data_IF_674140958469
#
_entry.id   IF_674140958469
#
_cell.length_a   1.000
_cell.length_b   1.000
_cell.length_c   1.000
_cell.angle_alpha   90.00
_cell.angle_beta   90.00
_cell.angle_gamma   90.00
#
_symmetry.space_group_name_H-M   'P 1'
#
loop_
_entity.id
_entity.type
_entity.pdbx_description
1 polymer ?
#
# COMPACT_ATOMS: atom_id res chain seq x y z
N UNK A 1 -59.01 -16.04 -17.04
CA UNK A 1 -58.00 -15.32 -17.67
C UNK A 1 -56.96 -14.62 -16.75
N UNK A 2 -56.18 -14.93 -15.86
CA UNK A 2 -54.97 -14.41 -15.60
C UNK A 2 -53.59 -15.13 -15.06
N UNK A 3 -52.85 -15.46 -16.29
CA UNK A 3 -51.83 -16.23 -16.08
C UNK A 3 -50.74 -16.33 -14.70
N UNK A 4 -50.09 -17.24 -14.02
CA UNK A 4 -49.13 -17.16 -13.41
C UNK A 4 -48.07 -16.59 -14.34
N UNK A 5 -46.88 -15.94 -13.05
CA UNK A 5 -45.81 -15.11 -13.18
C UNK A 5 -44.97 -15.74 -12.34
N UNK A 6 -44.15 -16.89 -12.13
CA UNK A 6 -43.34 -17.02 -11.57
C UNK A 6 -42.05 -16.18 -11.08
N UNK A 7 -41.50 -15.69 -9.99
CA UNK A 7 -40.28 -14.62 -9.59
C UNK A 7 -39.52 -15.36 -9.53
N UNK A 8 -38.71 -15.13 -10.61
CA UNK A 8 -37.33 -16.23 -10.86
C UNK A 8 -36.16 -16.07 -9.67
N UNK A 9 -35.39 -17.02 -9.66
CA UNK A 9 -34.24 -16.85 -8.89
C UNK A 9 -33.32 -15.74 -8.23
N UNK A 10 -32.94 -16.45 -7.39
CA UNK A 10 -32.17 -15.14 -6.43
C UNK A 10 -30.87 -14.22 -7.53
N UNK A 11 -30.71 -13.20 -7.28
CA UNK A 11 -29.38 -12.07 -7.77
C UNK A 11 -28.79 -12.63 -6.32
N UNK A 12 -27.68 -13.22 -6.13
CA UNK A 12 -26.93 -12.64 -4.97
C UNK A 12 -26.99 -10.94 -4.02
N UNK A 13 -27.41 -11.11 -3.30
CA UNK A 13 -26.61 -9.83 -2.48
C UNK A 13 -25.73 -9.21 -2.42
N UNK A 14 -24.85 -8.63 -3.29
CA UNK A 14 -23.72 -8.38 -2.93
C UNK A 14 -23.27 -8.07 -1.62
N UNK A 15 -22.39 -8.46 -0.66
CA UNK A 15 -22.18 -7.18 0.53
C UNK A 15 -21.01 -6.34 0.43
N UNK A 16 -21.62 -5.32 1.27
CA UNK A 16 -21.45 -3.95 1.28
C UNK A 16 -20.06 -3.92 1.55
N UNK A 17 -18.76 -3.49 1.04
CA UNK A 17 -17.13 -3.51 0.90
C UNK A 17 -16.93 -1.93 0.99
N UNK A 18 -17.72 -0.64 1.26
CA UNK A 18 -17.48 0.57 1.85
C UNK A 18 -17.07 0.26 3.38
N UNK A 19 -15.80 0.83 3.95
CA UNK A 19 -15.23 0.79 4.94
C UNK A 19 -14.08 1.80 5.54
N UNK A 20 -14.06 2.14 6.52
CA UNK A 20 -12.88 3.21 6.75
C UNK A 20 -11.44 3.05 6.22
N UNK A 21 -10.82 4.03 6.11
CA UNK A 21 -9.10 3.77 5.96
C UNK A 21 -8.46 3.33 7.24
N UNK A 22 -9.28 2.96 8.20
CA UNK A 22 -8.71 2.62 9.84
C UNK A 22 -9.01 0.75 9.76
N UNK A 23 -10.33 0.53 9.12
CA UNK A 23 -11.10 -1.05 8.88
C UNK A 23 -9.92 -1.16 7.73
N UNK A 24 -9.67 -0.49 6.55
CA UNK A 24 -8.79 -1.31 5.59
C UNK A 24 -7.15 -1.40 6.10
N UNK A 25 -6.87 -0.03 6.57
CA UNK A 25 -5.38 -0.15 7.21
C UNK A 25 -5.26 -1.63 8.13
N UNK A 26 -6.31 -1.81 9.00
CA UNK A 26 -6.13 -2.92 10.11
C UNK A 26 -5.99 -4.47 9.17
N UNK A 27 -5.96 -4.58 8.37
CA UNK A 27 -6.02 -5.75 7.03
C UNK A 27 -4.35 -5.66 6.68
N UNK A 28 -3.85 -4.92 7.16
CA UNK A 28 -2.21 -4.68 7.03
C UNK A 28 -1.74 -5.29 8.34
N UNK A 29 -0.95 -6.24 8.59
CA UNK A 29 -0.34 -6.96 9.65
C UNK A 29 1.17 -7.06 9.08
N UNK A 30 2.01 -7.29 10.48
CA UNK A 30 3.79 -7.41 10.57
C UNK A 30 3.91 -8.15 9.74
N UNK A 31 5.17 -8.27 8.46
CA UNK A 31 5.91 -9.00 7.76
C UNK A 31 4.81 -9.30 6.37
N UNK A 32 4.11 -8.38 6.36
CA UNK A 32 3.12 -8.14 4.72
C UNK A 32 4.25 -7.82 3.79
N UNK A 33 3.82 -8.68 2.17
CA UNK A 33 4.23 -7.96 1.11
C UNK A 33 3.23 -7.08 0.86
N UNK A 34 3.19 -5.77 1.06
CA UNK A 34 2.35 -4.66 0.19
C UNK A 34 3.03 -3.92 -0.77
N UNK A 35 1.79 -4.34 -1.94
CA UNK A 35 2.10 -3.64 -3.20
C UNK A 35 1.41 -2.69 -3.10
N UNK A 36 2.63 -0.99 -3.57
CA UNK A 36 1.66 0.06 -3.48
C UNK A 36 1.92 1.02 -4.59
N UNK A 37 0.87 1.17 -5.65
CA UNK A 37 0.80 2.13 -6.26
C UNK A 37 0.51 3.47 -5.95
N UNK A 38 0.80 4.48 -6.74
CA UNK A 38 0.70 6.10 -6.62
C UNK A 38 2.43 6.61 -6.69
N UNK A 39 2.76 7.96 -7.49
CA UNK A 39 3.61 8.49 -7.69
C UNK A 39 4.32 9.40 -6.64
N UNK A 40 3.78 10.60 -7.32
CA UNK A 40 3.50 11.94 -6.82
C UNK A 40 2.23 12.25 -6.28
N UNK A 41 1.34 12.18 -7.04
CA UNK A 41 -0.13 12.03 -7.25
C UNK A 41 -1.02 10.82 -6.51
N UNK A 42 -2.00 10.97 -6.26
CA UNK A 42 -3.63 9.50 -5.87
C UNK A 42 -2.72 8.93 -4.87
N UNK A 43 -1.87 9.55 -4.20
CA UNK A 43 -1.58 8.71 -2.77
C UNK A 43 -2.67 8.18 -2.46
N UNK A 44 -2.61 6.75 -1.58
CA UNK A 44 -3.53 6.78 -1.07
C UNK A 44 -3.59 6.81 0.79
N UNK A 45 -2.90 8.60 1.20
CA UNK A 45 -2.54 8.77 2.63
C UNK A 45 -3.20 8.61 3.68
N UNK A 46 -4.80 8.53 3.33
CA UNK A 46 -5.76 8.19 4.55
C UNK A 46 -4.94 6.43 4.93
N UNK A 47 -5.14 5.74 3.84
CA UNK A 47 -4.70 4.45 4.73
C UNK A 47 -2.99 4.27 5.20
N UNK A 48 -2.25 4.69 4.47
CA UNK A 48 -0.98 5.11 4.65
C UNK A 48 -0.73 5.62 6.25
N UNK A 49 -1.36 6.54 6.51
CA UNK A 49 -1.01 7.04 7.52
C UNK A 49 -1.77 6.43 9.08
N UNK A 50 -2.83 5.59 8.75
CA UNK A 50 -3.36 4.51 9.54
C UNK A 50 -2.58 3.23 9.56
N UNK A 51 -1.59 2.94 8.65
CA UNK A 51 -0.84 1.85 9.12
C UNK A 51 0.49 1.79 9.58
N UNK A 52 0.64 3.31 9.78
CA UNK A 52 1.69 4.14 10.64
C UNK A 52 1.02 4.44 12.11
N UNK A 53 0.05 4.42 11.99
CA UNK A 53 -0.87 4.75 13.12
C UNK A 53 -0.51 3.67 14.01
N UNK A 54 -1.28 2.35 13.04
CA UNK A 54 -1.27 0.93 13.99
C UNK A 54 0.32 -0.05 14.25
N UNK A 55 1.22 1.43 14.11
CA UNK A 55 2.54 0.39 14.55
C UNK A 55 3.44 -0.53 13.62
N UNK A 56 2.63 -0.85 12.26
CA UNK A 56 2.82 -2.19 11.58
C UNK A 56 4.53 -1.90 11.09
N UNK A 57 5.13 -2.82 11.26
CA UNK A 57 6.51 -3.21 10.96
C UNK A 57 6.70 -4.64 9.98
N UNK A 58 8.03 -4.85 9.73
CA UNK A 58 8.63 -6.02 8.55
C UNK A 58 7.77 -6.03 7.47
N UNK A 59 7.32 -4.67 6.72
CA UNK A 59 6.80 -5.04 5.41
C UNK A 59 7.66 -4.80 4.49
N UNK A 60 7.42 -5.53 3.43
CA UNK A 60 8.43 -6.08 1.84
C UNK A 60 7.26 -5.21 1.41
N UNK A 61 8.06 -4.06 0.42
CA UNK A 61 7.45 -2.99 -0.33
C UNK A 61 7.64 -3.36 -1.43
N UNK A 62 6.48 -3.33 -2.40
CA UNK A 62 7.12 -3.34 -3.91
C UNK A 62 6.47 -2.33 -4.19
N UNK A 63 6.89 -1.14 -4.91
CA UNK A 63 5.77 0.10 -5.22
C UNK A 63 5.39 -0.42 -7.01
N UNK A 64 4.49 -0.11 -7.17
CA UNK A 64 4.00 0.21 -8.72
C UNK A 64 4.55 1.04 -9.55
N UNK A 65 5.50 1.02 -10.40
CA UNK A 65 5.75 1.18 -11.80
C UNK A 65 7.18 2.43 -11.20
N UNK A 66 6.81 3.34 -9.92
CA UNK A 66 7.61 4.22 -9.78
C UNK A 66 7.36 4.19 -7.57
N UNK A 67 8.51 4.10 -7.20
CA UNK A 67 8.54 4.29 -5.24
C UNK A 67 8.24 5.95 -5.31
N UNK A 68 7.58 6.32 -5.09
CA UNK A 68 7.26 7.68 -4.78
C UNK A 68 7.31 8.08 -3.25
N UNK A 69 6.41 8.83 -2.77
CA UNK A 69 6.06 10.05 -1.57
C UNK A 69 5.71 8.28 -0.25
N UNK A 70 5.11 7.73 -0.86
CA UNK A 70 4.22 7.22 0.11
C UNK A 70 5.30 5.64 0.70
N UNK A 71 6.57 5.53 -0.42
CA UNK A 71 7.45 4.18 -0.37
C UNK A 71 8.53 5.08 0.56
N UNK A 72 8.91 6.29 0.35
CA UNK A 72 9.97 6.83 1.31
C UNK A 72 9.31 7.13 2.60
N UNK A 73 7.93 7.60 3.01
CA UNK A 73 6.88 7.96 3.80
C UNK A 73 7.08 6.58 4.58
N UNK A 74 6.67 5.46 4.50
CA UNK A 74 6.67 4.27 5.24
C UNK A 74 8.12 3.71 5.92
N UNK A 75 9.14 3.98 4.63
CA UNK A 75 10.55 3.82 4.86
C UNK A 75 11.15 4.49 6.20
N UNK A 76 10.47 5.93 5.94
CA UNK A 76 10.91 7.05 7.01
C UNK A 76 10.03 6.76 8.36
N UNK A 77 9.45 6.13 8.21
CA UNK A 77 7.89 5.85 9.54
C UNK A 77 8.75 3.90 10.52
N UNK A 78 9.47 3.42 9.86
CA UNK A 78 10.01 2.39 10.06
C UNK A 78 9.38 1.14 9.77
N UNK A 79 8.26 1.15 8.97
CA UNK A 79 7.76 0.00 8.68
C UNK A 79 8.12 -0.84 8.04
N UNK A 80 9.21 -0.49 7.15
CA UNK A 80 9.46 -1.28 5.61
C UNK A 80 11.52 -1.85 6.30
N UNK A 81 10.78 -3.18 5.76
CA UNK A 81 12.15 -4.09 6.05
C UNK A 81 13.03 -4.22 4.78
N UNK A 82 12.05 -4.83 3.78
CA UNK A 82 12.83 -5.17 2.60
C UNK A 82 11.99 -4.10 1.41
N UNK A 83 12.90 -3.47 0.41
CA UNK A 83 12.16 -3.14 -1.13
C UNK A 83 12.59 -3.67 -1.84
N UNK A 84 11.58 -3.98 -2.57
CA UNK A 84 11.31 -4.69 -4.22
C UNK A 84 11.30 -3.59 -5.36
N UNK A 85 12.28 -2.82 -5.54
CA UNK A 85 12.07 -1.60 -6.36
C UNK A 85 12.88 -1.46 -7.94
N UNK A 86 12.43 -0.80 -8.36
CA UNK A 86 13.34 -0.43 -9.98
C UNK A 86 14.10 0.69 -9.44
N UNK A 87 13.29 2.03 -8.83
CA UNK A 87 13.44 2.92 -8.31
C UNK A 87 12.83 3.49 -7.51
N UNK A 88 13.31 4.60 -6.38
CA UNK A 88 12.40 5.13 -5.38
C UNK A 88 13.31 6.62 -5.50
N UNK A 89 12.17 7.50 -5.87
CA UNK A 89 12.67 9.04 -6.29
C UNK A 89 11.21 9.47 -5.83
N UNK A 90 11.31 10.74 -5.80
CA UNK A 90 10.14 12.23 -5.54
C UNK A 90 10.17 13.31 -7.14
N UNK A 91 10.28 12.60 -7.94
CA UNK A 91 10.36 13.48 -9.38
C UNK A 91 11.04 14.74 -9.11
N UNK A 92 10.42 15.80 -9.71
CA UNK A 92 10.93 17.05 -9.65
C UNK A 92 11.58 17.06 -8.46
N UNK A 93 10.85 16.72 -7.04
CA UNK A 93 11.63 17.59 -5.73
C UNK A 93 12.63 16.46 -5.24
N UNK A 94 13.31 16.08 -6.09
CA UNK A 94 14.70 15.31 -5.91
C UNK A 94 14.54 13.34 -5.71
N UNK A 95 15.84 13.13 -4.58
CA UNK A 95 15.61 12.19 -4.24
C UNK A 95 14.92 11.21 -2.91
N UNK A 96 14.62 9.97 -2.92
CA UNK A 96 13.90 10.06 -1.48
C UNK A 96 14.82 9.83 -0.34
N UNK A 97 14.46 11.03 0.46
CA UNK A 97 15.60 11.32 1.50
C UNK A 97 15.18 10.07 2.96
N UNK A 98 14.07 9.68 2.78
CA UNK A 98 14.50 8.04 3.85
C UNK A 98 14.90 6.99 3.17
N UNK A 99 14.29 6.79 2.36
CA UNK A 99 15.01 5.42 1.52
C UNK A 99 16.62 5.80 1.67
N UNK A 100 17.28 6.59 1.26
CA UNK A 100 18.74 6.90 0.68
C UNK A 100 19.27 6.95 2.13
N UNK A 101 18.66 7.63 3.22
CA UNK A 101 19.74 7.38 4.32
C UNK A 101 19.56 6.14 4.59
N UNK A 102 18.32 5.49 4.86
CA UNK A 102 18.55 3.90 5.09
C UNK A 102 19.24 2.97 4.21
N UNK A 103 19.23 2.90 3.45
CA UNK A 103 20.22 2.27 2.49
C UNK A 103 21.45 2.59 2.74
N UNK A 104 22.11 3.58 2.58
CA UNK A 104 23.53 4.33 2.80
C UNK A 104 24.02 3.86 3.89
N UNK A 105 23.35 3.08 5.23
CA UNK A 105 23.69 3.02 6.77
C UNK A 105 22.97 1.31 6.72
N UNK A 106 22.80 0.44 5.50
CA UNK A 106 22.50 -0.99 5.62
C UNK A 106 20.89 -1.34 6.42
N UNK A 107 20.55 -0.35 6.53
CA UNK A 107 19.34 -0.47 7.30
C UNK A 107 17.64 -1.09 6.36
N UNK A 108 18.16 -1.48 5.06
CA UNK A 108 16.91 -2.15 4.90
C UNK A 108 17.49 -2.95 3.84
N UNK A 109 16.54 -4.35 3.46
CA UNK A 109 17.04 -5.09 2.33
C UNK A 109 16.48 -4.82 1.23
N UNK A 110 17.30 -4.84 0.13
CA UNK A 110 16.91 -4.38 -1.18
C UNK A 110 17.41 -5.65 -2.35
N UNK A 111 15.92 -5.66 -2.60
CA UNK A 111 15.62 -6.70 -3.50
C UNK A 111 16.06 -6.31 -5.22
N UNK A 112 17.02 -5.99 -5.73
CA UNK A 112 16.95 -5.21 -6.54
C UNK A 112 16.62 -6.58 -8.01
N UNK A 113 15.70 -6.33 -9.12
CA UNK A 113 15.50 -7.28 -10.19
C UNK A 113 15.79 -7.27 -11.14
N UNK A 114 17.29 -7.58 -11.52
CA UNK A 114 17.50 -6.71 -13.31
C UNK A 114 16.41 -7.02 -14.21
#
# INVERSE_FOLDING_TARGET
MRKSRGRGKRLTTMTDKLITAKEAASWVKDGMHLGVGAGMTMNPMAVVREIIRLGVRGLTLSPVLTGGYVADLLIGAGCVETVQFPQIVLDEFGLAPNFRRKCERGELKLLETI
#
